data_IF_592554769279
#
_entry.id   IF_592554769279
#
_cell.length_a   1.000
_cell.length_b   1.000
_cell.length_c   1.000
_cell.angle_alpha   90.00
_cell.angle_beta   90.00
_cell.angle_gamma   90.00
#
_symmetry.space_group_name_H-M   'P 1'
#
loop_
_entity.id
_entity.type
_entity.pdbx_description
1 polymer ?
#
# COMPACT_ATOMS: atom_id res chain seq x y z
N UNK A 1 11.28 -14.17 27.93
CA UNK A 1 11.34 -13.67 26.48
C UNK A 1 10.78 -12.17 26.36
N UNK A 2 11.59 -10.98 26.30
CA UNK A 2 11.49 -9.60 26.41
C UNK A 2 10.52 -9.55 25.40
N UNK A 3 9.24 -9.05 25.01
CA UNK A 3 8.45 -8.43 23.89
C UNK A 3 8.10 -7.48 23.21
N UNK A 4 10.02 -6.42 23.18
CA UNK A 4 10.35 -5.54 23.02
C UNK A 4 11.67 -5.48 22.29
N UNK A 5 11.51 -5.18 21.25
CA UNK A 5 12.41 -4.68 20.39
C UNK A 5 13.42 -3.30 20.70
N UNK A 6 14.31 -3.09 20.95
CA UNK A 6 14.92 -2.00 21.36
C UNK A 6 15.11 -1.06 19.33
N UNK A 7 14.41 0.36 20.07
CA UNK A 7 15.10 1.58 18.54
C UNK A 7 15.97 2.14 18.89
N UNK A 8 17.27 2.50 18.43
CA UNK A 8 18.36 3.20 18.02
C UNK A 8 17.92 4.27 17.90
N UNK A 9 16.74 5.13 17.38
CA UNK A 9 16.27 6.16 17.47
C UNK A 9 14.89 6.91 17.63
N UNK A 10 14.13 7.06 18.83
CA UNK A 10 12.85 6.78 18.62
C UNK A 10 12.16 8.60 18.20
N UNK A 11 12.87 9.45 17.70
CA UNK A 11 12.46 11.01 17.40
C UNK A 11 12.88 10.65 16.06
N UNK A 12 13.43 9.98 15.65
CA UNK A 12 13.20 9.83 14.07
C UNK A 12 12.44 9.27 13.69
N UNK A 13 12.05 7.81 14.50
CA UNK A 13 10.86 7.17 13.95
C UNK A 13 9.16 7.97 14.25
N UNK A 14 9.37 8.77 15.19
CA UNK A 14 8.12 10.01 15.29
C UNK A 14 7.86 10.61 14.04
N UNK A 15 9.20 11.35 13.65
CA UNK A 15 8.80 11.90 12.37
C UNK A 15 8.64 10.99 11.22
N UNK A 16 9.47 10.26 10.63
CA UNK A 16 8.93 8.94 9.78
C UNK A 16 7.86 8.34 9.40
N UNK A 17 7.09 8.38 10.73
CA UNK A 17 5.91 7.63 11.07
C UNK A 17 4.87 9.18 10.82
N UNK A 18 5.26 9.98 11.33
CA UNK A 18 4.22 11.45 11.07
C UNK A 18 3.93 11.53 9.24
N UNK A 19 4.92 11.62 8.79
CA UNK A 19 5.58 11.68 7.37
C UNK A 19 4.72 10.56 6.49
N UNK A 20 4.81 9.21 6.52
CA UNK A 20 4.38 8.54 5.96
C UNK A 20 2.64 8.46 6.30
N UNK A 21 2.17 8.72 7.66
CA UNK A 21 0.64 9.30 7.56
C UNK A 21 0.16 10.19 6.89
N UNK A 22 0.96 11.44 6.82
CA UNK A 22 0.39 12.21 5.72
C UNK A 22 0.76 12.21 4.17
N UNK A 23 1.79 11.29 3.84
CA UNK A 23 2.12 11.01 2.89
C UNK A 23 0.57 9.89 2.26
N UNK A 24 0.19 8.98 3.09
CA UNK A 24 -0.60 8.14 2.99
C UNK A 24 -1.89 8.72 3.03
N UNK A 25 -2.45 9.48 3.67
CA UNK A 25 -4.07 10.89 3.84
C UNK A 25 -4.02 11.38 2.25
N UNK A 26 -2.81 11.66 1.82
CA UNK A 26 -3.03 12.29 0.46
C UNK A 26 -3.20 11.29 -0.53
N UNK A 27 -2.31 10.47 -0.66
CA UNK A 27 -3.00 9.09 -1.14
C UNK A 27 -3.98 8.38 -1.30
N UNK A 28 -5.11 8.57 0.07
CA UNK A 28 -6.23 7.94 0.32
C UNK A 28 -7.31 8.84 -0.18
N UNK A 29 -6.74 10.54 -0.19
CA UNK A 29 -7.84 11.47 -1.06
C UNK A 29 -7.47 11.28 -2.44
N UNK A 30 -6.25 10.95 -2.86
CA UNK A 30 -6.46 10.64 -4.22
C UNK A 30 -6.97 9.78 -4.68
N UNK A 31 -6.56 8.58 -4.33
CA UNK A 31 -7.50 7.39 -4.71
C UNK A 31 -8.83 7.62 -4.39
N UNK A 32 -9.46 7.71 -3.41
CA UNK A 32 -10.93 8.01 -3.36
C UNK A 32 -11.58 8.85 -4.93
N UNK A 33 -10.79 10.32 -5.33
CA UNK A 33 -10.97 10.68 -6.76
C UNK A 33 -11.26 9.68 -7.52
N UNK A 34 -10.02 8.94 -7.72
CA UNK A 34 -10.05 7.66 -8.68
C UNK A 34 -10.97 6.83 -8.79
N UNK A 35 -11.30 6.02 -7.38
CA UNK A 35 -12.31 5.08 -7.43
C UNK A 35 -13.69 6.14 -7.82
N UNK A 36 -14.08 7.17 -7.16
CA UNK A 36 -15.34 7.86 -7.51
C UNK A 36 -15.44 8.15 -8.75
N UNK A 37 -14.36 8.50 -9.54
CA UNK A 37 -14.26 9.08 -11.33
C UNK A 37 -14.53 7.79 -11.68
N UNK A 38 -13.84 6.72 -11.17
CA UNK A 38 -13.78 5.25 -12.15
C UNK A 38 -15.54 4.62 -11.71
N UNK A 39 -16.27 4.76 -10.22
CA UNK A 39 -17.70 4.35 -10.51
C UNK A 39 -18.68 5.11 -11.36
N UNK A 40 -18.17 6.52 -11.43
CA UNK A 40 -19.29 7.36 -12.54
C UNK A 40 -18.92 7.27 -13.57
N UNK A 41 -17.96 6.59 -14.20
CA UNK A 41 -17.83 6.59 -15.56
C UNK A 41 -18.18 4.91 -15.78
N UNK A 42 -18.35 4.03 -14.85
CA UNK A 42 -18.96 2.90 -14.91
C UNK A 42 -20.59 2.81 -14.79
N UNK A 43 -21.56 3.98 -14.10
CA UNK A 43 -22.76 4.25 -14.19
C UNK A 43 -22.65 4.83 -15.52
N UNK A 44 -21.70 5.87 -15.96
CA UNK A 44 -22.09 6.40 -17.52
C UNK A 44 -22.49 5.28 -18.55
N UNK A 45 -22.11 4.18 -18.19
CA UNK A 45 -21.84 3.03 -19.07
C UNK A 45 -20.27 2.72 -19.71
N UNK A 46 -19.22 3.37 -19.11
CA UNK A 46 -17.96 3.69 -20.10
C UNK A 46 -17.21 2.28 -18.83
N UNK A 47 -16.56 1.46 -19.79
CA UNK A 47 -16.00 0.18 -18.39
C UNK A 47 -14.27 0.45 -18.80
N UNK A 48 -13.91 2.05 -19.23
CA UNK A 48 -12.98 2.22 -18.97
C UNK A 48 -13.18 3.00 -17.13
N UNK A 49 -14.11 2.88 -16.94
CA UNK A 49 -14.36 3.25 -15.14
C UNK A 49 -13.93 1.80 -14.58
N UNK A 50 -14.09 1.20 -15.23
CA UNK A 50 -13.17 -0.39 -14.57
C UNK A 50 -12.42 -0.56 -13.46
N UNK A 51 -10.74 -0.55 -14.59
CA UNK A 51 -9.55 -0.14 -13.93
C UNK A 51 -9.37 0.88 -12.97
N UNK A 52 -9.99 2.51 -13.21
CA UNK A 52 -10.20 3.17 -12.05
C UNK A 52 -11.31 2.96 -10.91
N UNK A 53 -11.90 2.21 -10.77
CA UNK A 53 -13.21 1.39 -9.74
C UNK A 53 -11.98 0.66 -8.88
N UNK A 54 -11.97 -0.47 -9.54
CA UNK A 54 -11.20 -1.33 -8.56
C UNK A 54 -9.68 -1.44 -7.83
N UNK A 55 -9.10 -0.62 -9.40
CA UNK A 55 -7.50 0.06 -8.54
C UNK A 55 -7.68 0.75 -7.40
N UNK A 56 -8.28 1.89 -7.70
CA UNK A 56 -8.76 2.83 -6.53
C UNK A 56 -9.00 2.42 -5.21
N UNK A 57 -10.08 1.14 -5.13
CA UNK A 57 -10.16 0.72 -4.19
C UNK A 57 -9.67 0.08 -3.33
N UNK A 58 -8.75 -0.74 -4.19
CA UNK A 58 -7.58 -1.63 -3.42
C UNK A 58 -6.58 -0.87 -3.01
N UNK A 59 -5.85 0.33 -3.99
CA UNK A 59 -4.96 1.26 -3.38
C UNK A 59 -5.81 2.27 -2.41
N UNK A 60 -6.86 2.39 -1.87
CA UNK A 60 -7.73 2.61 -0.67
C UNK A 60 -7.50 1.67 0.40
N UNK A 61 -7.84 0.61 0.41
CA UNK A 61 -7.75 -0.32 1.52
C UNK A 61 -6.37 -0.86 2.05
N UNK A 62 -5.40 -0.82 0.40
CA UNK A 62 -3.77 -0.62 1.24
C UNK A 62 -3.15 -0.06 1.99
N UNK A 63 -4.06 1.19 1.74
CA UNK A 63 -3.22 2.36 2.05
C UNK A 63 -3.98 2.74 3.86
N UNK A 64 -5.20 2.65 3.78
CA UNK A 64 -5.45 2.28 5.67
C UNK A 64 -5.26 1.27 5.86
N UNK A 65 -5.20 0.02 5.88
CA UNK A 65 -3.94 -1.18 6.46
C UNK A 65 -2.80 -1.06 6.76
N UNK A 66 -2.10 -0.07 5.79
CA UNK A 66 -0.75 0.69 6.33
C UNK A 66 -1.02 1.54 7.76
N UNK A 67 -1.84 2.74 7.15
CA UNK A 67 -1.81 3.66 7.93
C UNK A 67 -2.12 2.76 9.65
N UNK A 68 -3.35 2.20 9.85
CA UNK A 68 -3.82 1.39 10.94
C UNK A 68 -2.54 0.81 11.51
N UNK A 69 -1.87 0.06 10.75
CA UNK A 69 -0.76 -1.07 10.81
C UNK A 69 0.50 0.03 11.53
N UNK A 70 1.04 1.28 10.83
CA UNK A 70 1.71 2.23 11.50
C UNK A 70 1.79 2.63 12.88
N UNK A 71 0.42 3.23 12.40
CA UNK A 71 -0.84 3.66 13.88
C UNK A 71 -0.12 2.58 15.14
N UNK A 72 -0.78 1.50 15.10
CA UNK A 72 -0.26 0.47 16.16
C UNK A 72 0.61 -0.07 16.64
N UNK A 73 1.91 0.25 15.67
CA UNK A 73 2.83 0.46 15.88
C UNK A 73 3.72 1.80 16.71
N UNK A 74 3.37 2.56 16.16
CA UNK A 74 3.65 3.63 17.11
C UNK A 74 2.86 4.01 18.48
N UNK A 75 1.74 3.24 18.48
CA UNK A 75 1.04 3.37 19.86
C UNK A 75 1.86 2.80 20.97
N UNK A 76 2.58 1.57 20.31
CA UNK A 76 3.49 0.42 20.69
C UNK A 76 4.76 0.88 21.37
N UNK A 77 5.25 2.13 20.83
CA UNK A 77 6.43 2.85 20.76
C UNK A 77 6.36 3.13 22.44
N UNK A 78 7.44 2.73 23.91
CA UNK A 78 7.51 3.42 24.84
C UNK A 78 9.37 3.81 24.62
N UNK A 79 9.49 4.74 25.05
CA UNK A 79 10.57 5.55 25.06
C UNK A 79 12.13 4.99 23.85
N UNK A 80 12.33 3.83 24.16
CA UNK A 80 13.38 3.15 22.68
C UNK A 80 12.73 1.53 22.76
N UNK A 81 12.00 1.40 22.77
CA UNK A 81 11.38 -0.03 22.88
C UNK A 81 10.13 -0.08 21.84
N UNK A 82 9.68 -1.26 21.30
CA UNK A 82 8.24 -1.40 20.32
C UNK A 82 8.17 -2.89 20.32
N UNK A 83 7.04 -3.25 20.60
CA UNK A 83 6.20 -4.15 21.14
C UNK A 83 7.13 -5.57 19.92
N UNK A 84 7.29 -6.72 19.71
CA UNK A 84 7.77 -7.20 18.33
C UNK A 84 6.60 -8.28 18.06
N UNK A 85 5.68 -8.30 18.68
CA UNK A 85 4.13 -8.64 17.95
C UNK A 85 3.41 -7.28 17.25
N UNK A 86 3.73 -6.46 17.11
CA UNK A 86 3.70 -5.48 16.56
C UNK A 86 4.58 -4.94 15.32
N UNK A 87 5.56 -5.50 15.31
CA UNK A 87 6.53 -5.47 14.29
C UNK A 87 6.28 -6.67 12.85
N UNK A 88 6.37 -8.17 14.26
CA UNK A 88 6.17 -9.13 13.36
C UNK A 88 4.54 -8.96 12.23
N UNK A 89 3.41 -8.22 12.85
CA UNK A 89 1.86 -8.52 12.51
C UNK A 89 2.03 -7.20 11.45
N UNK A 90 3.06 -6.41 11.22
CA UNK A 90 3.05 -5.59 10.26
C UNK A 90 3.83 -5.81 9.12
N UNK A 91 4.50 -6.74 9.07
CA UNK A 91 5.37 -7.73 8.25
C UNK A 91 4.71 -8.60 7.30
N UNK A 92 4.02 -9.28 8.44
CA UNK A 92 2.59 -9.93 7.72
C UNK A 92 1.59 -9.12 6.86
N UNK A 93 1.25 -8.08 7.34
CA UNK A 93 0.06 -7.63 7.11
C UNK A 93 0.63 -6.46 5.69
N UNK A 94 1.58 -6.10 5.34
CA UNK A 94 2.67 -5.66 4.45
C UNK A 94 2.80 -6.56 3.36
N UNK A 95 3.09 -7.94 3.45
CA UNK A 95 3.39 -9.22 2.36
C UNK A 95 1.84 -9.29 2.11
N UNK A 96 0.80 -9.61 2.83
CA UNK A 96 -0.72 -9.79 2.25
C UNK A 96 -1.03 -8.55 1.21
N UNK A 97 -0.93 -7.55 2.16
CA UNK A 97 -1.27 -6.20 0.90
C UNK A 97 -0.61 -6.08 -0.24
N UNK A 98 0.76 -6.66 -0.26
CA UNK A 98 1.69 -6.34 -1.65
C UNK A 98 0.85 -7.77 -1.91
N UNK A 99 0.34 -8.97 -1.86
CA UNK A 99 -0.03 -9.69 -2.52
C UNK A 99 -1.16 -9.21 -3.00
N UNK A 100 -2.00 -8.67 -3.09
CA UNK A 100 -2.97 -7.97 -2.91
C UNK A 100 -3.36 -7.26 -4.45
N UNK A 101 -2.10 -5.97 -3.89
CA UNK A 101 -1.35 -5.12 -5.40
C UNK A 101 -1.02 -6.11 -6.37
N UNK A 102 -0.31 -7.15 -6.31
CA UNK A 102 0.14 -7.53 -7.63
C UNK A 102 -0.88 -8.31 -8.32
N UNK A 103 -1.65 -9.14 -7.45
CA UNK A 103 -2.85 -10.07 -8.08
C UNK A 103 -3.57 -8.68 -8.81
N UNK A 104 -4.31 -7.63 -8.05
CA UNK A 104 -4.91 -6.58 -8.95
C UNK A 104 -3.97 -6.12 -10.13
N UNK A 105 -2.55 -5.94 -10.08
CA UNK A 105 -2.03 -5.65 -11.13
C UNK A 105 -1.95 -6.33 -12.44
N UNK A 106 -1.62 -7.56 -11.68
CA UNK A 106 -1.83 -9.09 -12.66
C UNK A 106 -3.33 -9.04 -13.65
N UNK A 107 -4.39 -8.38 -12.70
CA UNK A 107 -5.95 -8.47 -13.10
C UNK A 107 -6.03 -7.24 -14.33
N UNK A 108 -5.09 -6.43 -13.61
CA UNK A 108 -5.39 -4.84 -14.84
C UNK A 108 -4.37 -4.78 -15.74
N UNK A 109 -3.44 -5.98 -15.97
CA UNK A 109 -2.63 -6.27 -17.34
C UNK A 109 -3.38 -6.68 -18.15
N UNK A 110 -3.69 -8.15 -17.53
CA UNK A 110 -4.70 -8.86 -18.53
C UNK A 110 -6.27 -8.35 -19.00
N UNK A 111 -6.66 -7.43 -18.42
CA UNK A 111 -7.74 -6.29 -18.59
C UNK A 111 -7.35 -5.53 -20.17
N UNK A 112 -5.69 -4.88 -19.67
CA UNK A 112 -5.42 -4.21 -20.88
C UNK A 112 -5.16 -4.31 -21.89
N UNK A 113 -4.69 -6.14 -21.69
CA UNK A 113 -4.49 -6.90 -22.95
C UNK A 113 -5.70 -7.18 -23.94
N UNK A 114 -6.90 -7.63 -22.98
CA UNK A 114 -7.84 -8.10 -23.39
C UNK A 114 -8.82 -6.87 -23.87
N UNK A 115 -8.90 -6.07 -23.78
CA UNK A 115 -9.16 -4.44 -24.30
C UNK A 115 -8.54 -3.94 -25.48
N UNK A 116 -6.77 -4.16 -25.61
CA UNK A 116 -6.25 -3.84 -26.69
C UNK A 116 -6.46 -4.76 -27.46
N UNK A 117 -7.02 -5.96 -27.46
CA UNK A 117 -6.81 -6.75 -28.39
C UNK A 117 -8.26 -6.53 -28.70
N UNK A 118 -9.20 -6.07 -27.87
CA UNK A 118 -10.63 -5.40 -28.81
C UNK A 118 -10.67 -4.44 -29.19
N UNK A 119 -9.65 -3.68 -30.07
CA UNK A 119 -9.18 -2.16 -30.19
C UNK A 119 -9.34 -0.96 -29.58
N UNK A 120 -9.62 -1.13 -27.97
CA UNK A 120 -9.63 -0.18 -27.40
C UNK A 120 -8.64 0.20 -26.82
N UNK A 121 -7.83 1.22 -27.14
CA UNK A 121 -6.62 1.82 -27.00
C UNK A 121 -6.82 2.80 -25.81
N UNK A 122 -7.72 3.54 -25.15
CA UNK A 122 -8.34 4.35 -24.08
C UNK A 122 -8.00 3.60 -23.01
N UNK A 123 -8.65 3.02 -22.45
CA UNK A 123 -8.45 1.38 -21.67
C UNK A 123 -7.20 1.44 -21.47
N UNK A 124 -5.92 1.47 -21.96
CA UNK A 124 -4.54 1.13 -21.70
C UNK A 124 -4.13 2.63 -20.72
N UNK A 125 -4.57 3.60 -21.11
CA UNK A 125 -4.06 5.10 -20.65
C UNK A 125 -4.68 4.40 -19.31
N UNK A 126 -5.72 4.35 -18.81
CA UNK A 126 -6.43 4.29 -17.71
C UNK A 126 -5.55 2.96 -16.80
N UNK A 127 -5.25 1.92 -17.25
CA UNK A 127 -4.40 0.66 -16.96
C UNK A 127 -3.40 1.26 -16.69
N UNK A 128 -2.51 1.76 -17.49
CA UNK A 128 -1.58 2.06 -17.28
C UNK A 128 -1.19 3.37 -15.79
N UNK A 129 -1.53 4.40 -15.65
CA UNK A 129 -1.55 5.17 -14.83
C UNK A 129 -1.81 4.48 -13.18
N UNK A 130 -2.85 3.60 -13.60
CA UNK A 130 -3.27 2.56 -12.16
C UNK A 130 -1.71 1.65 -11.68
N UNK A 131 -1.45 0.95 -12.91
CA UNK A 131 -0.50 -0.05 -12.49
C UNK A 131 1.10 0.80 -12.16
N UNK A 132 0.92 2.26 -12.52
CA UNK A 132 2.10 2.29 -12.22
C UNK A 132 2.17 3.08 -10.66
N UNK A 133 0.84 3.78 -10.40
CA UNK A 133 0.70 3.92 -8.50
C UNK A 133 0.65 2.54 -7.58
N UNK A 134 0.09 1.15 -8.55
CA UNK A 134 0.45 -0.15 -7.72
C UNK A 134 1.79 -0.83 -7.32
N UNK A 135 2.27 0.02 -8.80
CA UNK A 135 3.74 -0.89 -9.07
C UNK A 135 4.97 0.10 -7.77
N UNK A 136 4.50 1.63 -7.55
CA UNK A 136 5.19 2.17 -6.70
C UNK A 136 4.80 1.74 -5.05
N UNK A 137 3.79 1.03 -5.36
CA UNK A 137 3.18 1.13 -3.69
C UNK A 137 3.47 -0.60 -3.63
N UNK A 138 3.95 -1.42 -4.16
CA UNK A 138 4.21 -2.86 -4.30
C UNK A 138 5.59 -2.52 -3.71
N UNK A 139 6.85 -1.30 -4.29
CA UNK A 139 7.91 -1.20 -4.41
C UNK A 139 8.16 -0.81 -3.02
N UNK A 140 7.56 0.68 -2.54
CA UNK A 140 7.07 0.73 -1.04
C UNK A 140 7.25 -0.09 -0.15
N UNK A 141 6.19 -1.04 -0.51
CA UNK A 141 6.11 -2.32 0.99
C UNK A 141 6.94 -3.19 0.69
N UNK A 142 8.00 -3.59 -0.17
CA UNK A 142 9.45 -4.06 -0.17
C UNK A 142 10.28 -4.18 0.17
N UNK A 143 10.76 -2.04 0.57
CA UNK A 143 11.24 -1.65 1.08
C UNK A 143 11.14 -1.53 2.56
N UNK A 144 9.67 -1.50 3.10
CA UNK A 144 9.49 -1.64 4.03
C UNK A 144 9.95 -2.81 4.70
N UNK A 145 9.52 -3.97 4.47
CA UNK A 145 9.87 -5.61 4.85
C UNK A 145 11.05 -5.69 4.96
N UNK A 146 11.64 -4.93 3.70
CA UNK A 146 13.38 -5.58 3.86
C UNK A 146 13.55 -4.69 5.32
N UNK A 147 13.78 -3.27 5.80
CA UNK A 147 13.74 -2.51 7.16
C UNK A 147 13.55 -2.86 8.06
N UNK A 148 11.80 -3.81 8.33
CA UNK A 148 11.26 -4.90 9.47
C UNK A 148 12.21 -5.86 9.82
N UNK A 149 12.72 -6.56 8.50
CA UNK A 149 13.39 -7.61 8.45
C UNK A 149 15.09 -7.84 9.30
N UNK A 150 15.58 -6.16 8.94
CA UNK A 150 16.87 -6.21 9.07
C UNK A 150 16.52 -5.77 10.80
N UNK A 151 15.93 -5.03 11.55
CA UNK A 151 15.69 -4.51 12.49
C UNK A 151 15.43 -5.79 13.41
N UNK A 152 14.78 -6.73 12.86
CA UNK A 152 14.51 -8.08 13.36
C UNK A 152 16.07 -9.05 13.67
N UNK A 153 16.85 -9.05 12.62
CA UNK A 153 18.03 -9.83 12.59
C UNK A 153 18.87 -9.59 13.24
N UNK A 154 19.31 -7.93 13.24
CA UNK A 154 20.10 -7.61 14.41
C UNK A 154 20.49 -8.07 15.27
N UNK A 155 19.72 -8.78 15.95
CA UNK A 155 20.26 -9.26 17.33
C UNK A 155 20.67 -10.78 17.61
N UNK A 156 21.24 -11.32 16.14
CA UNK A 156 21.75 -12.85 16.08
C UNK A 156 23.55 -12.39 16.61
N UNK A 157 24.13 -11.05 16.59
CA UNK A 157 25.13 -10.98 17.09
C UNK A 157 25.39 -9.71 18.45
#
# INVERSE_FOLDING_TARGET
MSDRVHVPDPALMRRAGRRMTVALVILLILTTVLTVGGISLLVAGELAGLPLAVGGAVLEVAAVVLVVTTLRIRRTLNAQTVARSALLTASRTAGRVRLVVLVTLLALVAYGVARLLAGDRWSLVTAGIIGIGLFLLARGSKAMRVAQDQALNTRET
#
